data_IF_086131085949
#
_entry.id   IF_086131085949
#
_cell.length_a   1.000
_cell.length_b   1.000
_cell.length_c   1.000
_cell.angle_alpha   90.00
_cell.angle_beta   90.00
_cell.angle_gamma   90.00
#
_symmetry.space_group_name_H-M   'P 1'
#
loop_
_entity.id
_entity.type
_entity.pdbx_description
1 polymer ?
#
# COMPACT_ATOMS: atom_id res chain seq x y z
N UNK A 1 -21.07 17.72 -9.87
CA UNK A 1 -21.31 17.03 -10.48
C UNK A 1 -20.92 15.26 -9.58
N UNK A 2 -21.56 14.26 -10.51
CA UNK A 2 -22.17 13.08 -10.43
C UNK A 2 -20.76 12.19 -9.45
N UNK A 3 -20.56 11.87 -8.63
CA UNK A 3 -19.29 11.43 -8.02
C UNK A 3 -18.98 10.26 -9.00
N UNK A 4 -17.37 10.03 -9.15
CA UNK A 4 -17.08 8.94 -10.52
C UNK A 4 -15.86 8.10 -9.65
N UNK A 5 -15.74 6.83 -9.38
CA UNK A 5 -14.98 5.89 -9.11
C UNK A 5 -14.06 4.96 -10.04
N UNK A 6 -12.93 4.98 -10.00
CA UNK A 6 -12.27 4.27 -11.26
C UNK A 6 -11.05 3.12 -10.74
N UNK A 7 -11.27 1.81 -11.10
CA UNK A 7 -10.36 1.14 -10.71
C UNK A 7 -9.07 1.04 -12.05
N UNK A 8 -8.17 1.66 -11.60
CA UNK A 8 -6.99 1.46 -12.32
C UNK A 8 -6.08 0.17 -11.71
N UNK A 9 -6.06 -0.33 -12.79
CA UNK A 9 -4.89 -2.32 -12.93
C UNK A 9 -3.51 -1.75 -13.39
N UNK A 10 -2.31 -1.41 -12.41
CA UNK A 10 -0.94 -1.85 -12.65
C UNK A 10 -0.43 0.01 -13.02
N UNK A 11 0.64 0.15 -13.39
CA UNK A 11 1.46 1.18 -13.12
C UNK A 11 0.84 1.93 -14.76
N UNK A 12 0.60 1.12 -15.42
CA UNK A 12 0.60 2.06 -16.73
C UNK A 12 -0.61 2.33 -17.08
N UNK A 13 -1.96 2.13 -16.66
CA UNK A 13 -2.91 2.82 -17.01
C UNK A 13 -3.32 3.73 -15.70
N UNK A 14 -2.32 3.69 -14.31
CA UNK A 14 -2.15 4.38 -13.33
C UNK A 14 -1.81 5.44 -13.97
N UNK A 15 -0.21 5.73 -14.63
CA UNK A 15 0.58 6.40 -15.34
C UNK A 15 -0.21 7.39 -16.41
N UNK A 16 -0.75 6.68 -17.02
CA UNK A 16 -1.46 7.19 -18.04
C UNK A 16 -2.85 8.17 -17.40
N UNK A 17 -4.10 8.05 -16.82
CA UNK A 17 -4.73 8.39 -16.30
C UNK A 17 -3.89 9.75 -15.22
N UNK A 18 -2.67 9.16 -14.39
CA UNK A 18 -2.07 10.22 -13.60
C UNK A 18 -1.56 11.77 -14.35
N UNK A 19 -0.87 11.58 -15.59
CA UNK A 19 -0.42 12.03 -16.92
C UNK A 19 -1.89 13.11 -17.19
N UNK A 20 -3.04 12.75 -17.64
CA UNK A 20 -3.80 13.37 -18.22
C UNK A 20 -4.53 14.65 -16.70
N UNK A 21 -4.19 13.78 -15.93
CA UNK A 21 -5.17 15.00 -14.90
C UNK A 21 -4.09 15.84 -14.33
N UNK A 22 -2.55 15.72 -14.32
CA UNK A 22 -1.76 16.16 -13.80
C UNK A 22 -1.65 17.55 -15.07
N UNK A 23 -1.49 17.39 -16.43
CA UNK A 23 -1.77 18.55 -17.39
C UNK A 23 -3.47 19.30 -17.98
N UNK A 24 -4.09 18.83 -16.90
CA UNK A 24 -5.15 19.61 -16.79
C UNK A 24 -5.79 19.87 -15.58
N UNK A 25 -4.66 19.63 -14.60
CA UNK A 25 -4.89 20.46 -13.27
C UNK A 25 -3.84 22.38 -13.58
N UNK A 26 -4.58 23.20 -12.64
CA UNK A 26 -4.81 24.64 -12.81
C UNK A 26 -4.45 25.13 -11.55
N UNK A 27 -5.01 24.23 -9.69
CA UNK A 27 -4.20 24.87 -9.07
C UNK A 27 -3.39 24.24 -8.07
N UNK A 28 -3.24 23.66 -7.93
CA UNK A 28 -2.22 22.43 -7.46
C UNK A 28 -2.24 21.29 -7.94
N UNK A 29 -1.47 20.40 -8.07
CA UNK A 29 -0.82 19.00 -8.08
C UNK A 29 0.40 18.29 -6.77
N UNK A 30 -0.91 17.96 -6.32
CA UNK A 30 0.36 17.11 -4.87
C UNK A 30 0.21 15.75 -4.84
N UNK A 31 1.61 14.99 -4.77
CA UNK A 31 1.57 13.80 -4.71
C UNK A 31 2.42 13.40 -3.31
N UNK A 32 2.27 12.32 -2.65
CA UNK A 32 2.78 11.85 -1.57
C UNK A 32 2.99 10.70 -1.86
N UNK A 33 4.28 9.68 -2.03
CA UNK A 33 4.91 8.48 -2.13
C UNK A 33 5.69 7.81 -0.68
N UNK A 34 5.83 6.70 -0.27
CA UNK A 34 6.45 5.74 0.25
C UNK A 34 8.12 6.09 -0.91
N UNK A 35 8.19 5.34 -1.56
CA UNK A 35 10.04 5.54 -2.55
C UNK A 35 9.61 6.60 -3.95
N UNK A 36 10.41 7.11 -4.07
CA UNK A 36 11.20 8.06 -5.07
C UNK A 36 12.66 7.95 -5.34
N UNK A 37 12.69 7.59 -6.69
CA UNK A 37 14.01 6.83 -7.33
C UNK A 37 14.00 7.82 -8.29
N UNK A 38 15.64 7.85 -8.79
CA UNK A 38 16.45 8.19 -10.00
C UNK A 38 16.42 6.96 -10.95
N UNK A 39 15.84 5.96 -11.23
CA UNK A 39 15.19 5.69 -11.86
C UNK A 39 14.75 6.34 -13.17
N UNK A 40 13.95 5.60 -14.17
CA UNK A 40 13.17 6.05 -15.56
C UNK A 40 11.86 6.70 -14.62
N UNK A 41 11.32 6.01 -13.95
CA UNK A 41 9.88 6.75 -13.35
C UNK A 41 10.33 7.73 -12.91
N UNK A 42 11.10 7.46 -11.82
CA UNK A 42 11.26 9.09 -10.54
C UNK A 42 11.67 10.21 -11.63
N UNK A 43 12.38 9.75 -13.40
CA UNK A 43 12.80 10.83 -14.04
C UNK A 43 11.27 11.09 -14.60
N UNK A 44 10.38 10.31 -15.07
CA UNK A 44 8.99 10.84 -15.71
C UNK A 44 8.28 11.66 -14.62
N UNK A 45 8.76 11.23 -13.73
CA UNK A 45 7.20 11.88 -12.49
C UNK A 45 8.06 13.12 -12.28
N UNK A 46 9.40 13.90 -12.36
CA UNK A 46 10.02 14.92 -12.27
C UNK A 46 9.70 15.47 -13.71
N UNK A 47 9.76 15.13 -14.95
CA UNK A 47 9.67 16.01 -15.96
C UNK A 47 8.04 16.33 -15.73
N UNK A 48 7.38 15.39 -15.71
CA UNK A 48 6.13 15.66 -16.07
C UNK A 48 5.16 17.07 -14.67
N UNK A 49 6.33 17.05 -13.47
CA UNK A 49 5.80 17.87 -12.31
C UNK A 49 6.46 19.21 -12.83
N UNK A 50 7.53 18.94 -13.46
CA UNK A 50 8.14 20.31 -14.33
C UNK A 50 7.25 21.00 -15.14
N UNK A 51 6.83 19.92 -16.23
CA UNK A 51 5.93 20.45 -16.96
C UNK A 51 4.62 21.26 -16.71
N UNK A 52 3.77 20.55 -15.47
CA UNK A 52 2.67 20.71 -15.12
C UNK A 52 2.33 22.31 -15.35
N UNK A 53 0.73 22.95 -15.21
CA UNK A 53 0.59 23.93 -15.17
C UNK A 53 0.41 24.39 -13.65
N UNK A 54 -0.17 23.76 -13.05
CA UNK A 54 -0.71 24.38 -11.66
C UNK A 54 0.54 24.94 -11.34
N UNK A 55 0.50 25.90 -10.64
CA UNK A 55 0.84 26.97 -9.71
C UNK A 55 2.25 26.20 -8.45
N UNK A 56 0.69 25.12 -7.33
CA UNK A 56 1.39 24.58 -6.30
C UNK A 56 1.73 23.27 -6.83
N UNK A 57 3.08 23.10 -6.94
CA UNK A 57 3.31 21.25 -6.67
C UNK A 57 4.10 20.83 -5.98
N UNK A 58 4.31 19.62 -5.25
CA UNK A 58 4.61 19.56 -4.14
C UNK A 58 4.27 17.94 -4.38
N UNK A 59 5.87 17.45 -4.04
CA UNK A 59 5.90 15.97 -3.90
C UNK A 59 6.50 15.66 -2.70
N UNK A 60 5.64 14.94 -1.53
CA UNK A 60 6.21 14.43 -0.27
C UNK A 60 6.31 13.10 -0.27
N UNK A 61 7.68 12.57 -0.13
CA UNK A 61 8.46 11.50 0.26
C UNK A 61 8.98 11.05 1.37
N UNK A 62 8.83 9.43 1.55
CA UNK A 62 8.82 9.36 2.74
C UNK A 62 10.77 9.43 3.19
N UNK A 63 10.99 9.97 4.28
CA UNK A 63 12.27 9.81 4.27
C UNK A 63 13.28 8.39 3.92
N UNK A 64 12.41 7.27 4.48
CA UNK A 64 13.14 5.72 4.01
C UNK A 64 14.11 6.19 2.57
N UNK A 65 13.49 6.63 2.18
CA UNK A 65 13.75 6.99 0.05
C UNK A 65 15.30 7.17 0.54
N UNK A 66 15.84 7.87 1.37
CA UNK A 66 17.22 8.40 1.63
C UNK A 66 18.19 7.60 2.32
N UNK A 67 17.87 6.20 2.72
CA UNK A 67 18.27 5.16 3.09
C UNK A 67 18.35 3.59 2.51
N UNK A 68 17.25 3.84 1.83
CA UNK A 68 16.80 2.47 1.09
C UNK A 68 16.29 2.57 -0.38
N UNK A 69 16.71 2.31 -1.42
CA UNK A 69 16.26 2.36 -2.99
C UNK A 69 16.59 1.02 -3.78
N UNK A 70 15.06 0.59 -4.50
CA UNK A 70 15.45 -0.47 -5.18
C UNK A 70 15.31 -1.60 -3.82
N UNK A 71 14.57 -1.78 -2.75
CA UNK A 71 14.86 -2.10 -1.90
C UNK A 71 16.44 -3.03 -1.14
N UNK A 72 17.36 -2.35 -1.58
CA UNK A 72 18.69 -2.55 -0.69
C UNK A 72 18.86 -1.09 0.02
N UNK A 73 19.73 -1.58 1.10
CA UNK A 73 20.32 -0.66 1.87
C UNK A 73 21.64 0.20 1.32
N UNK A 74 21.48 1.95 1.24
CA UNK A 74 22.12 2.47 0.72
C UNK A 74 23.78 2.66 1.11
N UNK A 75 24.27 2.54 2.62
CA UNK A 75 25.18 2.25 2.98
C UNK A 75 25.80 0.88 3.65
N UNK A 76 25.65 -0.18 2.58
CA UNK A 76 25.63 -1.27 2.74
C UNK A 76 26.85 -1.78 2.50
N UNK A 77 27.99 -2.18 2.52
CA UNK A 77 29.34 -2.73 1.72
C UNK A 77 28.62 -3.22 -0.09
N UNK A 78 28.04 -3.89 -0.01
CA UNK A 78 27.37 -4.61 -1.61
C UNK A 78 27.26 -3.63 -2.18
N UNK A 79 25.96 -2.66 -1.73
CA UNK A 79 25.77 -1.28 -2.51
C UNK A 79 26.47 0.10 -2.43
N UNK A 80 27.41 -0.16 -1.87
CA UNK A 80 28.63 1.29 -1.75
C UNK A 80 29.53 0.90 -3.21
N UNK A 81 29.80 -0.83 -3.67
CA UNK A 81 30.67 -0.65 -4.61
C UNK A 81 30.04 -1.08 -5.75
N UNK A 82 28.44 -1.15 -6.15
CA UNK A 82 28.09 -1.21 -7.00
C UNK A 82 27.60 0.30 -7.52
N UNK A 83 28.23 0.66 -8.95
CA UNK A 83 28.57 1.56 -10.00
C UNK A 83 26.96 2.00 -10.66
N UNK A 84 25.89 1.26 -10.81
CA UNK A 84 24.86 1.69 -11.39
C UNK A 84 23.94 1.82 -10.01
N UNK A 85 23.79 1.40 -8.80
CA UNK A 85 23.05 1.51 -7.60
C UNK A 85 23.56 2.86 -7.12
N UNK A 86 24.93 2.94 -7.58
CA UNK A 86 25.31 3.99 -6.95
C UNK A 86 24.87 5.26 -8.10
N UNK A 87 24.74 5.23 -8.88
CA UNK A 87 24.56 5.93 -10.19
C UNK A 87 22.98 6.81 -9.81
N UNK A 88 22.15 5.90 -9.36
CA UNK A 88 20.85 5.80 -9.48
C UNK A 88 20.71 6.72 -8.30
N UNK A 89 20.99 6.36 -6.78
CA UNK A 89 21.25 7.39 -5.97
C UNK A 89 21.47 9.03 -6.20
N UNK A 90 22.74 9.06 -6.76
CA UNK A 90 22.97 10.41 -7.31
C UNK A 90 21.99 10.82 -8.33
N UNK A 91 21.23 9.93 -9.11
CA UNK A 91 20.49 10.43 -9.98
C UNK A 91 19.25 11.15 -9.04
N UNK A 92 18.59 10.49 -8.42
CA UNK A 92 17.79 10.87 -7.21
C UNK A 92 17.94 12.16 -6.42
N UNK A 93 19.42 12.43 -6.22
CA UNK A 93 19.55 13.58 -5.25
C UNK A 93 19.58 14.90 -6.55
N UNK A 94 19.49 14.72 -7.87
CA UNK A 94 19.73 15.68 -8.85
C UNK A 94 18.43 15.83 -9.40
N UNK A 95 17.36 14.89 -9.27
CA UNK A 95 15.95 14.97 -9.41
C UNK A 95 15.14 15.75 -8.99
N UNK A 96 15.53 15.42 -7.32
CA UNK A 96 15.31 16.29 -6.41
C UNK A 96 15.65 17.76 -6.24
N UNK A 97 16.63 18.46 -6.89
CA UNK A 97 17.68 19.81 -6.97
C UNK A 97 16.74 19.97 -8.32
N UNK A 98 16.35 19.50 -9.50
CA UNK A 98 15.68 20.36 -10.46
C UNK A 98 14.83 20.51 -10.21
N UNK A 99 13.59 19.32 -9.19
CA UNK A 99 12.07 19.51 -8.93
C UNK A 99 12.35 21.35 -8.46
N UNK A 100 13.23 21.39 -6.95
CA UNK A 100 13.21 22.65 -6.55
C UNK A 100 13.60 23.29 -7.12
N UNK A 101 14.53 23.34 -8.36
CA UNK A 101 14.97 24.71 -8.77
C UNK A 101 13.79 25.00 -10.01
N UNK A 102 12.90 24.41 -10.48
CA UNK A 102 11.70 24.51 -11.18
C UNK A 102 10.66 25.06 -10.26
N UNK A 103 10.58 24.76 -9.35
CA UNK A 103 9.13 26.12 -8.26
C UNK A 103 8.30 24.62 -8.04
N UNK A 104 9.02 23.64 -7.90
CA UNK A 104 8.47 21.95 -7.47
C UNK A 104 8.59 21.98 -5.88
N UNK A 105 7.74 21.86 -4.96
CA UNK A 105 8.23 21.48 -3.63
C UNK A 105 8.19 20.29 -3.09
N UNK A 106 9.73 20.43 -2.54
CA UNK A 106 10.16 18.86 -2.51
C UNK A 106 10.17 18.55 -0.33
N UNK A 107 9.64 18.15 -0.09
CA UNK A 107 9.53 17.42 1.37
C UNK A 107 10.19 16.19 1.33
N UNK A 108 10.91 15.58 2.52
CA UNK A 108 11.00 14.13 3.24
C UNK A 108 10.15 14.29 4.37
N UNK A 109 8.67 13.76 4.53
CA UNK A 109 8.49 13.46 5.76
C UNK A 109 8.98 12.11 6.89
N UNK A 110 8.51 12.34 7.90
CA UNK A 110 9.28 11.12 8.90
C UNK A 110 10.76 11.15 8.64
N UNK A 111 11.55 12.07 9.19
CA UNK A 111 13.13 11.99 9.00
C UNK A 111 12.75 11.09 10.51
N UNK A 112 14.53 10.22 10.34
CA UNK A 112 14.82 9.35 11.49
C UNK A 112 14.98 9.96 12.56
N UNK A 113 14.88 11.04 13.22
CA UNK A 113 15.60 11.72 14.87
C UNK A 113 17.12 11.67 14.59
N UNK A 114 17.54 12.20 15.66
CA UNK A 114 19.16 12.18 15.74
C UNK A 114 19.77 11.21 16.21
N UNK A 115 19.08 9.92 16.90
CA UNK A 115 19.77 8.82 17.04
C UNK A 115 19.11 7.57 16.00
N UNK A 116 18.35 7.97 15.27
CA UNK A 116 17.39 7.14 14.45
C UNK A 116 16.26 6.32 15.15
N UNK A 117 15.55 6.93 16.17
CA UNK A 117 15.04 6.49 17.21
C UNK A 117 13.12 7.00 16.13
N UNK A 118 13.52 6.93 15.00
CA UNK A 118 12.23 7.15 14.64
C UNK A 118 12.24 6.21 13.31
N UNK A 119 13.15 5.64 13.36
CA UNK A 119 13.35 4.63 12.03
C UNK A 119 12.41 3.91 11.71
N UNK A 120 11.77 3.43 12.80
CA UNK A 120 10.51 2.37 12.46
C UNK A 120 9.46 3.23 12.12
N UNK A 121 8.99 4.39 12.47
CA UNK A 121 8.18 5.05 11.88
C UNK A 121 8.01 5.84 10.75
N UNK A 122 7.19 5.05 9.88
CA UNK A 122 7.18 5.79 8.62
C UNK A 122 5.47 5.92 7.68
N UNK A 123 5.77 6.93 6.85
CA UNK A 123 4.59 7.52 5.45
C UNK A 123 4.87 6.74 5.41
N UNK A 124 3.58 5.24 5.13
CA UNK A 124 3.61 4.77 3.86
C UNK A 124 2.23 5.00 3.33
N UNK A 125 1.55 6.26 3.18
CA UNK A 125 0.82 6.63 2.41
C UNK A 125 1.13 6.91 0.97
N UNK A 126 -0.16 6.84 -0.30
CA UNK A 126 0.52 6.92 -1.50
C UNK A 126 -1.10 7.70 -2.02
N UNK A 127 -0.96 9.10 -2.38
CA UNK A 127 -1.82 9.74 -2.18
C UNK A 127 -1.47 10.76 -3.69
N UNK A 128 -2.43 10.94 -4.95
CA UNK A 128 -2.19 11.87 -5.74
C UNK A 128 -3.21 12.68 -5.64
N UNK A 129 -3.50 14.01 -5.39
CA UNK A 129 -4.02 15.09 -5.50
C UNK A 129 -4.35 16.36 -6.81
N UNK A 130 -5.40 16.37 -7.49
CA UNK A 130 -5.37 17.44 -8.61
C UNK A 130 -6.34 18.98 -8.06
N UNK A 131 -6.36 19.46 -8.05
CA UNK A 131 -7.18 20.75 -7.51
C UNK A 131 -8.13 20.01 -6.55
N UNK A 132 -9.23 20.53 -6.29
CA UNK A 132 -10.09 20.20 -5.47
C UNK A 132 -11.43 19.11 -5.88
N UNK A 133 -10.50 17.87 -7.06
CA UNK A 133 -11.32 17.43 -8.35
C UNK A 133 -11.19 16.20 -8.33
N UNK A 134 -9.95 15.61 -8.50
CA UNK A 134 -9.40 13.97 -8.42
C UNK A 134 -8.23 13.73 -6.99
N UNK A 135 -8.42 12.62 -6.91
CA UNK A 135 -7.60 11.76 -5.79
C UNK A 135 -7.49 10.47 -6.16
N UNK A 136 -5.89 9.67 -6.14
CA UNK A 136 -5.62 8.61 -6.36
C UNK A 136 -5.32 7.84 -5.31
N UNK A 137 -6.19 6.93 -4.67
CA UNK A 137 -5.55 5.94 -3.20
C UNK A 137 -5.30 4.80 -3.56
N UNK A 138 -4.10 4.06 -3.46
CA UNK A 138 -3.57 2.67 -3.48
C UNK A 138 -2.53 2.58 -3.08
N UNK A 139 -1.46 1.59 -3.96
CA UNK A 139 -0.60 0.72 -3.52
C UNK A 139 0.93 1.24 -4.43
N UNK A 140 0.78 2.09 -5.50
CA UNK A 140 1.65 2.31 -6.30
C UNK A 140 2.31 3.40 -5.63
N UNK A 141 3.97 2.75 -5.70
CA UNK A 141 5.24 3.73 -5.52
C UNK A 141 5.54 4.06 -6.74
N UNK A 142 6.59 5.50 -6.28
CA UNK A 142 7.24 6.00 -8.02
C UNK A 142 8.70 5.53 -8.11
N UNK A 143 8.91 4.13 -8.51
CA UNK A 143 10.44 3.34 -8.55
C UNK A 143 10.40 2.62 -9.67
N UNK A 144 11.03 2.22 -10.49
CA UNK A 144 10.96 1.36 -11.49
C UNK A 144 10.32 -0.15 -11.04
N UNK A 145 11.08 -0.84 -9.97
CA UNK A 145 11.06 -2.08 -9.47
C UNK A 145 9.23 -1.73 -8.90
N UNK A 146 8.44 -0.82 -8.09
CA UNK A 146 7.23 -1.18 -7.98
C UNK A 146 6.27 -1.00 -9.74
N UNK A 147 6.71 -0.41 -10.64
CA UNK A 147 5.65 0.00 -11.50
C UNK A 147 5.76 -1.39 -12.11
N UNK A 148 6.63 -2.43 -12.21
CA UNK A 148 6.59 -3.92 -12.17
C UNK A 148 5.76 -4.72 -12.18
N UNK A 149 5.62 -4.32 -11.01
CA UNK A 149 4.71 -5.07 -9.57
C UNK A 149 2.88 -4.61 -9.87
N UNK A 150 2.70 -6.08 -9.80
CA UNK A 150 1.07 -6.43 -9.84
C UNK A 150 0.10 -5.16 -8.77
N UNK A 151 0.12 -4.62 -9.10
CA UNK A 151 -0.52 -3.62 -7.95
C UNK A 151 -2.19 -2.27 -8.50
N UNK A 152 -2.87 -1.74 -7.66
CA UNK A 152 -3.60 -0.91 -8.19
C UNK A 152 -3.66 0.10 -7.67
N UNK A 153 -4.57 1.14 -8.13
CA UNK A 153 -4.49 2.71 -7.63
C UNK A 153 -6.62 2.84 -8.34
N UNK A 154 -7.26 3.45 -7.04
CA UNK A 154 -8.61 3.96 -7.39
C UNK A 154 -8.24 5.36 -7.67
N UNK A 155 -9.40 5.86 -8.56
CA UNK A 155 -9.22 7.34 -9.39
C UNK A 155 -10.29 7.61 -8.49
N UNK A 156 -10.43 8.52 -7.93
CA UNK A 156 -11.95 8.80 -7.14
C UNK A 156 -12.08 10.74 -7.63
N UNK A 157 -12.99 11.09 -8.41
CA UNK A 157 -13.63 12.13 -9.10
C UNK A 157 -14.66 12.72 -8.39
N UNK A 158 -14.61 13.01 -6.83
CA UNK A 158 -14.63 13.81 -6.12
C UNK A 158 -14.53 15.08 -5.30
N UNK A 159 -15.32 15.91 -5.48
CA UNK A 159 -14.51 17.59 -4.57
C UNK A 159 -14.56 17.30 -2.96
N UNK A 160 -15.18 16.66 -2.22
CA UNK A 160 -15.27 16.31 -0.81
C UNK A 160 -14.42 14.95 -0.44
N UNK A 161 -13.93 14.29 -1.20
CA UNK A 161 -13.28 13.40 -1.04
C UNK A 161 -11.16 14.04 -1.75
N UNK A 162 -11.25 15.29 -2.51
CA UNK A 162 -10.37 15.51 -2.49
C UNK A 162 -9.67 16.27 -1.72
N UNK A 163 -11.28 17.55 -1.08
CA UNK A 163 -10.50 18.14 -0.27
C UNK A 163 -10.41 17.18 1.59
N UNK A 164 -10.69 16.20 1.62
CA UNK A 164 -10.37 15.66 2.58
C UNK A 164 -9.00 15.50 2.67
N UNK A 165 -8.61 14.86 1.79
CA UNK A 165 -7.71 14.59 1.37
C UNK A 165 -6.16 15.30 1.47
N UNK A 166 -6.69 16.52 0.93
CA UNK A 166 -5.44 17.56 0.74
C UNK A 166 -5.56 18.06 2.22
N UNK A 167 -6.47 17.56 2.65
CA UNK A 167 -6.10 18.78 4.78
C UNK A 167 -4.95 17.55 4.91
N UNK A 168 -5.34 15.82 5.10
CA UNK A 168 -4.32 15.25 5.43
C UNK A 168 -2.83 15.10 4.72
N UNK A 169 -2.69 15.61 3.66
CA UNK A 169 -1.86 15.28 2.14
C UNK A 169 -0.67 17.19 3.30
N UNK A 170 -1.35 18.32 3.57
CA UNK A 170 -1.09 19.21 4.13
C UNK A 170 -0.92 19.45 5.29
N UNK A 171 -1.31 18.55 6.46
CA UNK A 171 -0.55 17.67 7.98
C UNK A 171 0.47 17.07 7.15
N UNK A 172 0.11 16.06 6.98
CA UNK A 172 1.90 14.97 6.71
C UNK A 172 2.69 15.88 5.92
N UNK A 173 2.56 17.03 5.04
CA UNK A 173 3.85 18.15 4.91
C UNK A 173 3.87 18.97 6.13
N UNK A 174 3.68 19.47 7.07
CA UNK A 174 3.76 20.10 7.68
C UNK A 174 4.38 19.12 9.36
N UNK A 175 4.94 17.66 8.47
CA UNK A 175 4.94 16.96 9.69
C UNK A 175 4.18 16.44 10.71
N UNK A 176 2.94 16.44 10.77
CA UNK A 176 1.60 16.29 11.41
C UNK A 176 0.75 14.74 10.55
N UNK A 177 0.95 14.10 11.92
CA UNK A 177 -0.61 12.95 11.08
C UNK A 177 -1.24 12.65 12.38
N UNK A 178 -2.49 12.64 12.42
CA UNK A 178 -3.54 12.18 12.94
C UNK A 178 -4.81 11.38 12.34
N UNK A 179 -5.30 10.68 13.45
CA UNK A 179 -6.47 10.21 12.82
C UNK A 179 -7.83 10.65 12.38
N UNK A 180 -8.13 10.60 11.09
CA UNK A 180 -9.38 11.18 10.90
C UNK A 180 -10.27 9.57 10.14
N UNK A 181 -11.38 9.92 9.91
CA UNK A 181 -12.35 9.44 9.04
C UNK A 181 -13.75 9.92 8.72
N UNK A 182 -13.86 9.83 7.24
CA UNK A 182 -14.77 10.70 6.67
C UNK A 182 -15.54 9.56 5.85
N UNK A 183 -17.28 9.45 6.10
CA UNK A 183 -17.82 8.87 4.58
C UNK A 183 -18.60 9.84 4.05
N UNK A 184 -18.43 9.24 2.64
CA UNK A 184 -18.76 9.72 1.49
C UNK A 184 -19.57 8.98 0.52
N UNK A 185 -21.14 9.67 0.54
CA UNK A 185 -22.27 8.83 0.15
C UNK A 185 -21.93 8.73 -1.10
N UNK A 186 -22.31 9.76 -1.84
CA UNK A 186 -21.75 9.77 -3.73
C UNK A 186 -20.70 8.50 -4.13
N UNK A 187 -19.31 8.88 -3.44
CA UNK A 187 -18.78 7.48 -4.56
C UNK A 187 -18.60 6.08 -3.43
N UNK A 188 -20.05 6.18 -2.61
CA UNK A 188 -19.84 5.08 -1.63
C UNK A 188 -18.50 4.76 -0.88
N UNK A 189 -17.91 5.73 -0.15
CA UNK A 189 -16.42 5.46 -0.44
C UNK A 189 -16.78 5.85 1.51
N UNK A 190 -15.91 5.07 2.38
CA UNK A 190 -15.20 5.30 3.53
C UNK A 190 -13.85 5.31 3.53
N UNK A 191 -13.31 6.65 3.89
CA UNK A 191 -11.83 6.45 4.37
C UNK A 191 -11.62 6.97 6.00
N UNK A 192 -10.75 5.80 5.66
CA UNK A 192 -9.43 5.97 6.92
C UNK A 192 -7.89 6.30 7.15
N UNK A 193 -7.59 7.61 7.68
CA UNK A 193 -6.44 7.81 7.55
C UNK A 193 -5.99 7.56 9.23
N UNK A 194 -4.91 7.04 9.08
CA UNK A 194 -3.97 6.12 9.86
C UNK A 194 -2.73 6.91 9.92
N UNK A 195 -2.54 7.41 11.19
CA UNK A 195 -1.12 8.27 11.65
C UNK A 195 0.03 7.54 11.74
N UNK A 196 0.05 6.06 12.33
CA UNK A 196 1.03 5.53 12.71
C UNK A 196 0.30 5.14 14.23
N UNK A 197 1.38 6.05 15.06
CA UNK A 197 0.69 6.14 16.38
C UNK A 197 -0.87 6.03 16.59
N UNK A 198 -1.57 5.17 17.30
CA UNK A 198 -3.03 4.52 17.77
C UNK A 198 -3.31 4.09 16.65
N UNK A 199 -3.08 3.48 15.82
CA UNK A 199 -3.81 2.76 14.76
C UNK A 199 -4.53 1.33 15.20
N UNK A 200 -3.84 0.79 16.48
CA UNK A 200 -4.32 -0.11 16.87
C UNK A 200 -6.07 -0.15 17.01
N UNK A 201 -6.32 1.35 17.44
CA UNK A 201 -7.78 1.93 18.20
C UNK A 201 -8.54 1.77 16.01
N UNK A 202 -7.59 2.58 15.63
CA UNK A 202 -8.30 2.90 14.16
C UNK A 202 -8.88 1.44 13.39
N UNK A 203 -7.93 0.56 13.85
CA UNK A 203 -7.82 -0.96 12.96
C UNK A 203 -8.98 -1.84 13.30
N UNK A 204 -9.68 -1.45 14.42
CA UNK A 204 -10.98 -2.05 15.14
C UNK A 204 -11.96 -1.86 14.32
N UNK A 205 -12.68 -0.88 13.50
CA UNK A 205 -13.70 -0.69 12.70
C UNK A 205 -13.35 -1.91 11.56
N UNK A 206 -12.00 -1.84 11.12
CA UNK A 206 -11.59 -2.29 9.59
C UNK A 206 -11.63 -4.19 9.95
N UNK A 207 -11.21 -4.37 11.45
CA UNK A 207 -11.25 -5.78 11.73
C UNK A 207 -12.63 -6.49 11.86
N UNK A 208 -13.19 -5.31 12.35
CA UNK A 208 -15.02 -5.55 12.55
C UNK A 208 -15.51 -5.72 11.21
N UNK A 209 -14.77 -5.40 10.07
CA UNK A 209 -15.37 -6.08 8.81
C UNK A 209 -15.45 -7.51 8.42
N UNK A 210 -14.33 -8.16 8.97
CA UNK A 210 -14.12 -9.16 8.87
C UNK A 210 -14.39 -9.85 9.63
N UNK A 211 -14.68 -9.63 11.17
CA UNK A 211 -15.67 -10.40 11.94
C UNK A 211 -16.95 -10.47 11.87
N UNK A 212 -17.64 -9.21 11.18
CA UNK A 212 -18.82 -9.43 10.58
C UNK A 212 -18.83 -10.23 9.30
N UNK A 213 -18.35 -10.64 8.59
CA UNK A 213 -18.55 -11.67 7.13
C UNK A 213 -19.19 -12.59 7.82
N UNK A 214 -20.03 -13.00 6.93
CA UNK A 214 -21.10 -13.77 6.80
C UNK A 214 -21.23 -15.03 5.89
N UNK A 215 -20.63 -15.12 4.41
CA UNK A 215 -20.17 -15.65 3.53
C UNK A 215 -18.96 -15.95 2.96
N UNK A 216 -17.97 -15.16 2.50
CA UNK A 216 -16.59 -15.51 1.91
C UNK A 216 -15.69 -14.09 2.18
N UNK A 217 -14.65 -14.26 2.27
CA UNK A 217 -13.42 -12.90 2.26
C UNK A 217 -12.56 -13.62 1.04
N UNK A 218 -12.20 -12.63 -0.09
CA UNK A 218 -10.94 -13.05 -1.12
C UNK A 218 -9.83 -11.88 -0.42
N UNK A 219 -8.50 -12.32 -0.28
CA UNK A 219 -7.69 -11.50 -0.27
C UNK A 219 -6.94 -11.67 -1.07
N UNK A 220 -6.37 -10.21 -1.67
CA UNK A 220 -5.43 -9.97 -2.54
C UNK A 220 -3.84 -9.25 -1.80
N UNK A 221 -2.93 -9.79 -1.40
CA UNK A 221 -1.71 -9.71 -0.78
C UNK A 221 -0.56 -10.36 -0.40
N UNK A 222 0.54 -9.56 -0.72
CA UNK A 222 2.12 -9.91 -0.57
C UNK A 222 1.76 -10.12 0.69
N UNK A 223 1.46 -9.65 1.95
CA UNK A 223 2.10 -9.18 3.56
C UNK A 223 0.65 -9.64 4.25
N UNK A 224 0.16 -10.47 4.70
CA UNK A 224 -0.83 -11.01 5.87
C UNK A 224 0.04 -11.75 6.88
N UNK A 225 -0.25 -11.45 7.98
CA UNK A 225 -0.01 -11.13 9.56
C UNK A 225 -0.90 -10.70 10.33
N UNK A 226 -0.53 -11.66 11.92
CA UNK A 226 -1.55 -11.14 12.83
C UNK A 226 -1.23 -9.45 12.92
N UNK A 227 -2.89 -8.86 13.16
CA UNK A 227 -3.75 -9.89 13.42
C UNK A 227 -4.89 -10.17 12.21
N UNK A 228 -4.89 -9.35 11.33
CA UNK A 228 -5.73 -10.00 10.36
C UNK A 228 -5.93 -11.68 10.10
N UNK A 229 -4.70 -12.43 10.13
CA UNK A 229 -4.75 -13.87 10.01
C UNK A 229 -5.32 -14.13 10.88
N UNK A 230 -5.68 -13.70 12.61
CA UNK A 230 -6.18 -14.50 13.38
C UNK A 230 -7.50 -14.26 13.36
N UNK A 231 -8.04 -12.92 12.85
CA UNK A 231 -9.58 -12.69 12.75
C UNK A 231 -10.36 -13.26 11.33
N UNK A 232 -9.29 -13.78 10.15
CA UNK A 232 -9.60 -14.21 9.21
C UNK A 232 -9.57 -16.22 9.54
N UNK A 233 -8.75 -16.75 10.74
CA UNK A 233 -8.91 -17.78 10.91
C UNK A 233 -10.34 -18.03 11.82
N UNK A 234 -10.69 -16.79 12.91
CA UNK A 234 -12.18 -17.12 13.55
C UNK A 234 -13.19 -16.82 12.63
N UNK A 235 -13.24 -16.21 11.26
CA UNK A 235 -14.19 -15.94 10.20
C UNK A 235 -13.97 -17.56 9.43
N UNK A 236 -12.95 -18.12 9.36
CA UNK A 236 -13.51 -19.57 8.55
C UNK A 236 -14.01 -20.62 9.60
N UNK A 237 -13.22 -20.07 10.92
CA UNK A 237 -14.33 -21.36 12.05
C UNK A 237 -15.95 -21.11 12.42
N UNK A 238 -15.97 -19.96 12.02
CA UNK A 238 -17.58 -19.72 11.44
C UNK A 238 -18.10 -20.26 10.29
N UNK A 239 -17.41 -20.52 9.44
CA UNK A 239 -17.93 -21.33 7.91
C UNK A 239 -17.57 -20.21 6.89
N UNK A 240 -16.82 -19.23 7.19
CA UNK A 240 -16.84 -18.05 5.99
C UNK A 240 -15.84 -18.51 5.26
N UNK A 241 -15.67 -18.62 3.49
CA UNK A 241 -14.90 -18.72 2.67
C UNK A 241 -13.56 -17.95 2.88
N UNK A 242 -12.43 -18.82 3.40
CA UNK A 242 -11.25 -17.53 2.96
C UNK A 242 -10.61 -18.00 1.58
N UNK A 243 -10.41 -17.21 1.17
CA UNK A 243 -9.09 -17.20 -0.36
C UNK A 243 -8.61 -16.24 -0.36
N UNK A 244 -7.25 -16.32 -0.54
CA UNK A 244 -6.06 -15.45 -0.37
C UNK A 244 -5.07 -15.88 -1.58
N UNK A 245 -4.87 -14.67 -2.51
CA UNK A 245 -3.99 -14.47 -3.75
C UNK A 245 -2.65 -14.14 -3.17
N UNK A 246 -1.87 -14.32 -3.03
CA UNK A 246 -0.23 -13.89 -2.61
C UNK A 246 0.61 -14.29 -3.94
N UNK A 247 1.36 -13.18 -4.27
CA UNK A 247 2.97 -13.94 -5.36
C UNK A 247 3.34 -15.38 -4.85
N UNK A 248 4.02 -16.14 -5.77
CA UNK A 248 4.64 -17.20 -6.07
C UNK A 248 5.84 -16.97 -5.22
N UNK A 249 6.69 -16.06 -5.48
CA UNK A 249 8.00 -14.96 -5.36
C UNK A 249 7.63 -14.02 -4.44
N UNK A 250 7.75 -13.94 -3.65
CA UNK A 250 7.47 -12.95 -2.27
C UNK A 250 9.05 -12.47 -2.18
N UNK A 251 9.11 -10.93 -1.86
CA UNK A 251 10.49 -10.41 -1.48
C UNK A 251 10.19 -10.45 0.05
N UNK A 252 9.21 -10.74 0.78
CA UNK A 252 9.36 -11.04 1.66
C UNK A 252 8.92 -12.32 2.27
N UNK A 253 10.17 -13.13 2.08
CA UNK A 253 10.14 -14.77 1.91
C UNK A 253 9.62 -15.39 3.67
N UNK A 254 9.66 -14.65 4.40
CA UNK A 254 9.26 -15.06 5.86
C UNK A 254 7.78 -14.52 6.25
N UNK A 255 7.35 -13.90 5.63
CA UNK A 255 6.01 -13.64 5.43
C UNK A 255 4.95 -14.32 4.69
N UNK A 256 5.71 -14.47 3.85
CA UNK A 256 4.64 -16.15 2.82
C UNK A 256 4.91 -17.13 3.51
N UNK A 257 6.27 -17.49 4.19
CA UNK A 257 6.03 -19.08 5.07
C UNK A 257 5.29 -18.91 5.77
N UNK A 258 5.41 -17.96 6.63
CA UNK A 258 3.86 -17.71 7.83
C UNK A 258 2.48 -18.03 7.19
N UNK A 259 2.21 -16.72 6.40
CA UNK A 259 1.11 -17.12 5.53
C UNK A 259 0.64 -18.89 5.67
N UNK A 260 1.43 -19.63 4.83
CA UNK A 260 1.56 -21.08 4.00
C UNK A 260 1.11 -21.70 5.56
N UNK A 261 1.91 -21.05 6.76
CA UNK A 261 1.83 -22.42 7.31
C UNK A 261 0.47 -22.29 8.33
N UNK A 262 -0.27 -20.76 7.78
CA UNK A 262 -1.84 -20.32 8.49
C UNK A 262 -2.41 -20.93 7.98
N UNK A 263 -2.32 -20.96 6.46
CA UNK A 263 -3.10 -21.74 5.71
C UNK A 263 -3.28 -22.69 5.89
N UNK A 264 -2.51 -23.67 6.61
CA UNK A 264 -2.41 -25.36 6.14
C UNK A 264 -3.17 -25.55 7.46
N UNK A 265 -3.01 -24.77 8.85
CA UNK A 265 -3.88 -25.04 9.89
C UNK A 265 -5.59 -24.44 10.03
N UNK A 266 -5.44 -23.52 9.40
CA UNK A 266 -6.68 -23.18 9.64
C UNK A 266 -8.11 -23.10 8.55
N UNK A 267 -7.38 -23.57 7.04
CA UNK A 267 -8.33 -23.78 6.22
C UNK A 267 -8.42 -23.39 4.93
N UNK A 268 -7.39 -21.93 4.71
CA UNK A 268 -7.66 -20.97 3.92
C UNK A 268 -6.75 -21.47 2.37
N UNK A 269 -7.99 -21.16 2.00
CA UNK A 269 -7.63 -21.47 0.50
C UNK A 269 -6.65 -20.28 -0.28
N UNK A 270 -5.06 -21.20 -0.51
CA UNK A 270 -4.30 -19.82 -0.95
C UNK A 270 -4.39 -20.21 -2.30
N UNK A 271 -3.89 -19.60 -2.90
CA UNK A 271 -3.53 -19.09 -4.04
C UNK A 271 -1.99 -18.26 -4.76
N UNK A 272 -1.07 -19.60 -5.75
CA UNK A 272 -0.16 -18.40 -5.87
C UNK A 272 0.19 -17.92 -6.85
N UNK A 273 -0.11 -16.82 -7.28
CA UNK A 273 0.05 -15.74 -8.51
C UNK A 273 1.25 -16.07 -9.13
N UNK A 274 1.50 -16.18 -10.56
CA UNK A 274 2.35 -16.86 -10.99
C UNK A 274 3.24 -15.46 -12.07
N UNK A 275 2.36 -14.56 -12.23
CA UNK A 275 3.20 -13.59 -13.56
C UNK A 275 4.11 -12.61 -12.75
N UNK A 276 4.37 -12.60 -11.58
CA UNK A 276 5.46 -11.67 -10.64
C UNK A 276 4.75 -11.36 -9.52
N UNK A 277 5.26 -10.42 -8.92
CA UNK A 277 4.86 -9.55 -7.77
C UNK A 277 3.33 -8.69 -7.52
N UNK A 278 2.94 -9.34 -6.71
CA UNK A 278 1.25 -9.00 -6.50
C UNK A 278 1.99 -7.87 -5.20
N UNK A 279 1.54 -6.89 -5.54
CA UNK A 279 1.68 -5.48 -4.41
C UNK A 279 0.54 -4.87 -3.75
N UNK A 280 -0.52 -5.41 -4.29
CA UNK A 280 -2.18 -4.90 -3.88
C UNK A 280 -2.28 -5.12 -2.32
N UNK A 281 -3.28 -4.56 -1.92
CA UNK A 281 -3.72 -4.47 -0.49
C UNK A 281 -5.07 -4.49 -0.46
N UNK A 282 -5.75 -5.61 -1.03
CA UNK A 282 -7.51 -5.67 -1.61
C UNK A 282 -8.04 -6.72 -0.82
N UNK A 283 -9.23 -6.46 0.15
CA UNK A 283 -10.00 -7.50 0.64
C UNK A 283 -11.67 -7.29 0.23
N UNK A 284 -12.21 -8.20 -0.14
CA UNK A 284 -13.48 -8.16 -1.04
C UNK A 284 -14.60 -9.10 -0.09
N UNK A 285 -15.20 -8.60 0.88
CA UNK A 285 -15.67 -9.19 1.87
C UNK A 285 -16.78 -9.29 1.32
N UNK A 286 -17.83 -10.35 1.42
CA UNK A 286 -19.44 -10.72 0.98
C UNK A 286 -19.63 -10.44 -0.25
N UNK A 287 -19.04 -10.34 -0.89
CA UNK A 287 -18.92 -9.33 -2.35
C UNK A 287 -19.57 -7.87 -2.56
N UNK A 288 -19.57 -7.62 -1.94
CA UNK A 288 -20.09 -6.25 -1.67
C UNK A 288 -19.58 -5.33 -0.55
N UNK A 289 -18.51 -5.28 -0.17
CA UNK A 289 -17.43 -4.64 0.26
C UNK A 289 -15.99 -4.21 0.03
N UNK A 290 -15.68 -3.39 -0.63
CA UNK A 290 -13.95 -3.68 -0.84
C UNK A 290 -13.07 -2.76 -0.29
N UNK A 291 -11.80 -3.70 0.53
CA UNK A 291 -10.99 -2.91 1.49
C UNK A 291 -10.13 -2.54 0.55
N UNK A 292 -9.25 -1.64 0.49
CA UNK A 292 -8.23 -0.94 -0.51
C UNK A 292 -7.61 0.02 0.38
N UNK A 293 -5.91 0.05 -0.45
CA UNK A 293 -5.20 1.77 0.15
C UNK A 293 -4.20 1.52 0.42
N UNK A 294 -3.00 1.98 0.97
CA UNK A 294 -1.94 1.67 1.48
C UNK A 294 -0.88 0.76 2.57
N UNK A 295 -2.34 0.52 2.89
CA UNK A 295 -2.18 -0.64 4.46
C UNK A 295 -2.02 -1.56 4.44
N UNK A 296 -1.13 -2.46 4.47
CA UNK A 296 -0.63 -3.89 4.57
C UNK A 296 -1.49 -4.41 5.40
N UNK A 297 -1.93 -5.18 5.48
CA UNK A 297 -2.64 -6.23 6.44
C UNK A 297 -1.53 -6.86 7.01
N UNK A 298 -0.88 -6.47 7.98
CA UNK A 298 0.69 -6.95 8.80
C UNK A 298 0.46 -5.97 9.84
N UNK A 299 1.33 -6.75 10.50
CA UNK A 299 1.59 -6.34 11.98
C UNK A 299 2.24 -5.10 12.22
N UNK A 300 3.23 -4.51 11.17
CA UNK A 300 3.54 -3.29 10.94
C UNK A 300 2.72 -1.99 10.60
N UNK A 301 1.81 -1.80 10.10
CA UNK A 301 0.70 -1.20 9.87
C UNK A 301 -0.06 -0.97 10.96
N UNK A 302 -0.63 -2.54 11.82
CA UNK A 302 -1.34 -2.46 12.93
C UNK A 302 -0.77 -1.92 14.17
N UNK A 303 0.23 -2.10 14.55
CA UNK A 303 1.16 -1.63 15.79
C UNK A 303 1.71 -0.08 15.56
N UNK A 304 1.40 0.35 14.47
CA UNK A 304 1.29 2.17 14.48
C UNK A 304 2.64 2.48 13.93
N UNK A 305 3.59 1.59 13.39
CA UNK A 305 4.62 2.05 12.63
C UNK A 305 4.53 2.66 11.34
N UNK A 306 3.64 2.40 10.47
CA UNK A 306 3.48 2.94 9.64
C UNK A 306 2.16 3.99 9.43
N UNK A 307 2.15 5.37 9.12
CA UNK A 307 0.99 5.85 8.46
C UNK A 307 0.32 5.02 7.39
N UNK A 308 -0.84 5.42 7.02
CA UNK A 308 -1.45 4.55 6.20
C UNK A 308 -3.03 5.76 5.61
N UNK A 309 -3.14 4.78 4.60
CA UNK A 309 -4.38 5.25 4.17
C UNK A 309 -5.40 4.04 3.83
N UNK A 310 -6.58 3.46 4.18
CA UNK A 310 -7.55 2.55 3.79
C UNK A 310 -8.91 3.27 3.39
N UNK A 311 -9.44 2.77 2.39
CA UNK A 311 -10.60 3.14 1.49
C UNK A 311 -11.29 1.76 1.70
N UNK A 312 -12.44 2.09 2.13
CA UNK A 312 -13.30 0.84 2.14
C UNK A 312 -14.91 1.24 1.01
N UNK A 313 -15.25 0.47 0.28
CA UNK A 313 -16.07 1.07 -0.89
C UNK A 313 -16.98 -0.14 -0.62
N UNK A 314 -17.88 0.48 -1.11
CA UNK A 314 -19.50 -0.08 -0.89
C UNK A 314 -20.55 0.24 -2.38
N UNK A 315 -19.94 1.38 -3.00
CA UNK A 315 -20.46 1.46 -4.66
C UNK A 315 -19.99 -0.39 -5.74
N UNK A 316 -21.56 -0.42 -5.88
CA UNK A 316 -21.53 -1.55 -6.74
C UNK A 316 -20.43 -1.57 -7.75
N UNK A 317 -20.75 -0.45 -8.62
CA UNK A 317 -19.48 -0.54 -9.85
C UNK A 317 -17.87 0.03 -9.70
N UNK A 318 -17.58 0.08 -8.18
CA UNK A 318 -16.10 -0.05 -8.18
C UNK A 318 -16.16 -1.43 -7.19
N UNK A 319 -17.13 -2.01 -6.60
CA UNK A 319 -16.86 -4.18 -6.19
C UNK A 319 -16.90 -4.66 -7.79
N UNK A 320 -17.76 -4.23 -8.64
CA UNK A 320 -18.10 -4.83 -9.66
C UNK A 320 -16.66 -5.04 -10.65
N UNK A 321 -16.18 -3.43 -10.93
CA UNK A 321 -14.69 -3.12 -11.38
C UNK A 321 -13.73 -3.77 -10.94
N UNK A 322 -13.71 -4.17 -9.18
CA UNK A 322 -12.55 -4.52 -8.72
C UNK A 322 -12.54 -6.79 -9.39
N UNK A 323 -13.75 -7.03 -9.25
CA UNK A 323 -14.00 -8.27 -9.14
C UNK A 323 -13.67 -8.52 -10.75
N UNK A 324 -14.11 -7.86 -11.60
CA UNK A 324 -13.69 -8.24 -13.17
C UNK A 324 -12.59 -7.99 -13.95
N UNK A 325 -11.83 -6.80 -13.40
CA UNK A 325 -10.13 -6.44 -13.41
C UNK A 325 -9.44 -6.76 -12.66
N UNK A 326 -9.31 -7.54 -11.56
CA UNK A 326 -8.22 -7.91 -10.81
C UNK A 326 -8.38 -8.99 -10.18
N UNK A 327 -9.80 -9.40 -9.28
CA UNK A 327 -9.86 -10.86 -8.73
C UNK A 327 -9.83 -12.01 -9.82
N UNK A 328 -11.02 -12.18 -11.13
CA UNK A 328 -11.08 -12.98 -11.79
C UNK A 328 -9.90 -13.23 -12.26
N UNK A 329 -9.23 -12.08 -12.99
CA UNK A 329 -7.72 -12.50 -13.37
C UNK A 329 -6.86 -12.51 -12.74
N UNK A 330 -6.75 -12.52 -11.48
CA UNK A 330 -5.71 -12.72 -10.67
C UNK A 330 -6.21 -14.33 -10.33
N UNK A 331 -7.32 -14.60 -10.02
CA UNK A 331 -7.47 -16.49 -9.78
C UNK A 331 -7.05 -17.17 -10.78
N UNK A 332 -6.71 -16.70 -12.23
CA UNK A 332 -6.82 -17.49 -13.40
C UNK A 332 -5.36 -17.48 -13.16
N UNK A 333 -5.00 -16.43 -13.17
CA UNK A 333 -3.24 -16.90 -13.48
C UNK A 333 -2.61 -17.40 -11.87
N UNK A 334 -3.35 -17.43 -11.50
CA UNK A 334 -2.98 -18.05 -10.30
C UNK A 334 -3.03 -19.64 -9.97
N UNK A 335 -2.29 -20.53 -9.04
CA UNK A 335 -1.78 -21.73 -8.52
C UNK A 335 -2.40 -22.44 -7.36
N UNK A 336 -3.30 -23.28 -6.67
CA UNK A 336 -3.31 -23.81 -5.63
C UNK A 336 -2.35 -24.11 -4.99
N UNK A 337 -1.62 -23.61 -3.54
CA UNK A 337 -0.16 -23.61 -3.25
C UNK A 337 -0.45 -25.13 -2.71
N UNK A 338 -1.56 -26.22 -2.48
CA UNK A 338 -1.18 -27.50 -2.81
C UNK A 338 -0.34 -28.05 -3.38
N UNK A 339 -0.92 -27.53 -4.82
CA UNK A 339 -0.81 -27.83 -5.95
C UNK A 339 1.44 -27.55 -6.64
N UNK A 340 1.59 -26.68 -5.62
CA UNK A 340 2.68 -26.18 -6.05
C UNK A 340 4.12 -26.85 -5.71
N UNK A 341 3.70 -28.17 -5.10
CA UNK A 341 5.05 -28.91 -4.12
C UNK A 341 5.41 -28.50 -3.45
N UNK A 342 5.00 -27.22 -2.83
CA UNK A 342 5.68 -26.75 -1.57
C UNK A 342 4.87 -27.13 -0.19
N UNK A 343 3.78 -27.83 0.00
CA UNK A 343 3.04 -28.20 0.72
C UNK A 343 4.02 -29.21 1.33
N UNK A 344 3.84 -29.81 2.59
CA UNK A 344 3.93 -30.51 3.03
C UNK A 344 5.24 -29.94 5.05
N UNK A 345 5.14 -30.60 5.26
CA UNK A 345 5.75 -30.39 6.40
C UNK A 345 4.90 -30.80 8.15
N UNK A 346 5.20 -31.93 8.82
CA UNK A 346 4.21 -31.74 9.86
C UNK A 346 4.11 -30.56 10.54
N UNK A 347 3.54 -30.54 12.07
CA UNK A 347 3.08 -29.62 13.16
C UNK A 347 4.25 -28.97 13.19
N UNK A 348 6.09 -29.84 13.11
CA UNK A 348 6.72 -29.08 13.52
C UNK A 348 7.63 -27.85 12.52
N UNK A 349 7.17 -28.49 10.80
CA UNK A 349 7.26 -27.65 10.03
C UNK A 349 6.60 -26.57 9.79
N UNK A 350 5.71 -26.60 10.34
CA UNK A 350 4.48 -25.44 10.11
C UNK A 350 4.79 -24.26 11.45
N UNK A 351 5.45 -24.76 12.80
CA UNK A 351 5.51 -24.35 13.86
C UNK A 351 6.92 -23.45 13.44
N UNK A 352 8.09 -23.69 12.77
CA UNK A 352 8.82 -23.23 12.53
C UNK A 352 8.83 -21.81 11.82
N UNK A 353 8.02 -22.50 10.39
CA UNK A 353 7.99 -21.32 9.52
C UNK A 353 6.87 -20.05 9.99
N UNK A 354 6.44 -20.22 11.08
CA UNK A 354 4.97 -19.51 12.08
C UNK A 354 6.22 -18.88 12.47
N UNK A 355 7.08 -19.33 13.38
CA UNK A 355 8.07 -19.17 14.58
C UNK A 355 8.47 -17.39 14.52
N UNK A 356 8.78 -17.12 13.42
CA UNK A 356 9.55 -15.28 12.85
C UNK A 356 8.61 -14.15 13.90
N UNK A 357 7.22 -14.97 13.14
CA UNK A 357 5.71 -13.85 13.25
C UNK A 357 5.58 -13.58 14.36
N UNK A 358 6.02 -14.91 15.04
CA UNK A 358 4.74 -15.14 16.48
C UNK A 358 5.92 -14.33 17.64
N UNK A 359 7.45 -14.23 17.35
CA UNK A 359 8.13 -13.93 18.45
C UNK A 359 7.56 -11.91 18.09
N UNK A 360 7.99 -12.14 16.60
CA UNK A 360 7.64 -10.10 16.46
C UNK A 360 6.52 -9.71 16.84
N UNK A 361 5.18 -10.54 17.05
CA UNK A 361 4.02 -10.32 17.69
C UNK A 361 4.05 -10.50 19.13
N UNK A 362 5.03 -11.20 19.56
CA UNK A 362 4.97 -10.55 21.33
C UNK A 362 6.23 -9.30 21.23
N UNK A 363 7.28 -9.30 20.76
CA UNK A 363 7.85 -7.91 20.51
C UNK A 363 7.33 -7.09 20.59
N UNK A 364 6.73 -6.69 19.33
CA UNK A 364 6.05 -5.60 18.81
C UNK A 364 4.43 -5.25 20.13
N UNK A 365 4.12 -6.11 21.43
CA UNK A 365 2.94 -6.04 22.13
C UNK A 365 4.04 -5.53 23.05
N UNK A 366 5.20 -5.43 23.13
CA UNK A 366 5.88 -4.84 24.44
C UNK A 366 6.70 -3.41 24.06
N UNK A 367 7.04 -3.25 22.39
CA UNK A 367 7.41 -2.11 22.20
C UNK A 367 6.85 -1.24 21.48
N UNK A 368 5.82 -1.59 20.73
CA UNK A 368 4.69 -0.84 19.98
C UNK A 368 3.92 0.26 20.62
N UNK A 369 4.41 1.38 20.31
CA UNK A 369 3.18 2.64 20.47
C UNK A 369 2.05 2.25 21.12
N UNK A 370 1.55 2.72 22.22
CA UNK A 370 0.57 2.55 22.29
C UNK A 370 -0.68 2.27 21.38
#
# INVERSE_FOLDING_TARGET
MNARSEVLVDSEAVWAAVQADLAAAREYAFIQTYSFEGDWVGTALSDALLAARAPDRRLLVDSYTRANQNDRWIALPGTLFDPGFRAEVRNTRRLVRLLRAGGVGVRFGRPFGIFGQRFLNRDHKKVILFDDRVSYIGGINFSEHNFEWHDLMVRVEDSDVARFLRRDFESSWEGRSEYARASFAGPGLDLHLLPGEGNRAAYRDLLGLIDGAGRSIDVISPYLSPPFTDHLAAAAARGVRIRIVTPRSNNKAYLQKYLLAMAERDGFEVLLYQDGMIHMKCMLIDDGILVTGSSNFDLMSYNGFLAEIVAVFRSPEVVEAFRGRVLEPDLKASRRFEDDGRAGGGWLGRALRAMPIQVAKRVARVLGPG
#
